data_IF_712592968981
#
_entry.id   IF_712592968981
#
_cell.length_a   1.000
_cell.length_b   1.000
_cell.length_c   1.000
_cell.angle_alpha   90.00
_cell.angle_beta   90.00
_cell.angle_gamma   90.00
#
_symmetry.space_group_name_H-M   'P 1'
#
loop_
_entity.id
_entity.type
_entity.pdbx_description
1 polymer ?
#
# COMPACT_ATOMS: atom_id res chain seq x y z
N UNK A 1 6.83 11.34 20.57
CA UNK A 1 7.06 11.14 19.47
C UNK A 1 6.80 9.68 19.80
N UNK A 2 5.87 8.77 18.90
CA UNK A 2 5.68 7.40 18.91
C UNK A 2 6.84 6.54 17.57
N UNK A 3 6.66 7.25 16.53
CA UNK A 3 6.85 6.23 15.61
C UNK A 3 6.98 7.47 14.29
N UNK A 4 7.22 6.99 13.05
CA UNK A 4 7.05 7.81 11.79
C UNK A 4 6.53 6.70 10.64
N UNK A 5 5.63 7.57 9.85
CA UNK A 5 5.28 7.34 8.33
C UNK A 5 6.57 7.44 7.40
N UNK A 6 7.30 6.59 7.03
CA UNK A 6 8.32 6.13 5.61
C UNK A 6 7.56 5.88 4.65
N UNK A 7 7.36 7.43 3.69
CA UNK A 7 6.95 6.92 2.35
C UNK A 7 7.98 7.82 0.93
N UNK A 8 9.03 8.11 1.36
CA UNK A 8 10.08 8.75 0.54
C UNK A 8 10.57 7.39 -0.37
N UNK A 9 10.44 6.31 -0.23
CA UNK A 9 11.19 4.90 -1.34
C UNK A 9 12.41 4.30 -0.87
N UNK A 10 13.05 5.52 0.39
CA UNK A 10 14.25 4.83 0.35
C UNK A 10 14.79 4.38 1.29
N UNK A 11 14.89 2.45 1.21
CA UNK A 11 15.11 1.68 1.65
C UNK A 11 16.58 1.97 2.85
N UNK A 12 17.28 2.73 2.72
CA UNK A 12 18.74 3.20 3.35
C UNK A 12 18.17 4.46 3.74
N UNK A 13 17.61 5.27 4.00
CA UNK A 13 16.52 6.11 5.05
C UNK A 13 16.14 5.30 6.35
N UNK A 14 15.24 4.20 6.06
CA UNK A 14 14.71 2.90 6.83
C UNK A 14 15.15 2.46 7.55
N UNK A 15 16.50 1.52 6.92
CA UNK A 15 17.43 0.87 7.78
C UNK A 15 18.41 1.86 8.65
N UNK A 16 18.67 3.33 8.59
CA UNK A 16 18.94 4.24 9.36
C UNK A 16 18.23 5.02 10.43
N UNK A 17 16.85 5.06 10.68
CA UNK A 17 16.02 5.63 11.21
C UNK A 17 15.82 4.06 12.43
N UNK A 18 16.21 2.87 11.12
CA UNK A 18 15.90 1.75 12.55
C UNK A 18 16.91 1.67 13.68
N UNK A 19 18.06 1.94 12.62
CA UNK A 19 19.41 1.78 13.19
C UNK A 19 19.41 3.00 15.13
N UNK A 20 18.77 3.82 13.99
CA UNK A 20 18.82 5.11 15.27
C UNK A 20 18.20 5.40 16.25
N UNK A 21 17.33 4.37 15.92
CA UNK A 21 16.17 4.54 17.28
C UNK A 21 16.28 3.11 17.86
N UNK A 22 16.99 2.53 17.70
CA UNK A 22 17.26 1.20 18.07
C UNK A 22 16.48 0.71 19.84
N UNK A 23 17.11 1.79 20.64
CA UNK A 23 17.05 1.57 22.18
C UNK A 23 15.64 2.47 22.30
N UNK A 24 14.79 3.08 21.63
CA UNK A 24 13.79 3.56 21.34
C UNK A 24 12.62 2.83 21.27
N UNK A 25 11.05 2.64 22.05
CA UNK A 25 9.99 2.26 22.06
C UNK A 25 9.59 2.61 20.91
N UNK A 26 10.18 3.02 19.45
CA UNK A 26 9.77 3.91 18.25
C UNK A 26 9.45 3.11 17.30
N UNK A 27 8.26 3.23 16.72
CA UNK A 27 7.58 2.59 15.07
C UNK A 27 7.62 3.27 14.01
N UNK A 28 8.10 2.19 13.03
CA UNK A 28 8.40 2.72 12.03
C UNK A 28 7.22 2.00 11.03
N UNK A 29 6.51 2.81 9.90
CA UNK A 29 5.04 2.31 9.38
C UNK A 29 5.90 2.40 7.89
N UNK A 30 5.37 1.67 6.95
CA UNK A 30 5.47 2.07 5.39
C UNK A 30 4.79 2.94 5.01
N UNK A 31 4.81 4.09 4.42
CA UNK A 31 3.64 4.55 3.69
C UNK A 31 3.38 4.44 2.40
N UNK A 32 4.30 3.05 1.59
CA UNK A 32 4.01 3.25 0.29
C UNK A 32 3.53 1.28 0.31
N UNK A 33 2.48 1.24 -0.12
CA UNK A 33 2.12 -0.34 -0.11
C UNK A 33 2.60 -1.26 -0.62
N UNK A 34 3.56 -1.36 -1.54
CA UNK A 34 4.36 -2.35 -2.03
C UNK A 34 6.16 -2.22 -1.38
N UNK A 35 6.10 -1.39 -0.30
CA UNK A 35 7.10 -1.59 0.76
C UNK A 35 6.60 -2.12 2.32
N UNK A 36 5.32 -2.36 2.53
CA UNK A 36 4.95 -3.21 3.00
C UNK A 36 6.21 -4.41 3.81
N UNK A 37 6.14 -5.08 3.11
CA UNK A 37 6.42 -6.67 3.61
C UNK A 37 8.33 -6.35 3.58
N UNK A 38 9.08 -5.27 2.76
CA UNK A 38 10.90 -5.04 3.10
C UNK A 38 10.20 -4.58 4.60
N UNK A 39 9.83 -3.35 4.51
CA UNK A 39 9.99 -2.54 6.50
C UNK A 39 9.47 -3.24 7.00
N UNK A 40 8.44 -4.14 7.04
CA UNK A 40 8.65 -5.11 8.06
C UNK A 40 9.64 -6.35 8.46
N UNK A 41 9.98 -6.32 6.90
CA UNK A 41 11.69 -7.55 7.28
C UNK A 41 12.07 -6.64 8.31
N UNK A 42 12.63 -5.63 8.17
CA UNK A 42 13.38 -4.45 8.67
C UNK A 42 12.95 -4.37 10.20
N UNK A 43 11.76 -4.91 10.58
CA UNK A 43 11.46 -4.29 11.79
C UNK A 43 10.09 -3.74 12.18
N UNK A 44 9.74 -3.46 11.16
CA UNK A 44 8.41 -1.96 11.20
C UNK A 44 7.17 -3.10 11.55
N UNK A 45 6.56 -2.21 11.83
CA UNK A 45 5.44 -1.99 12.66
C UNK A 45 3.75 -2.37 11.52
N UNK A 46 3.92 -2.06 10.72
CA UNK A 46 2.90 -2.29 9.69
C UNK A 46 2.81 -0.90 8.65
N UNK A 47 1.54 -0.93 8.04
CA UNK A 47 1.64 0.27 6.87
C UNK A 47 0.57 1.02 7.03
N UNK A 48 0.81 2.48 6.65
CA UNK A 48 -0.67 3.77 6.54
C UNK A 48 -0.81 3.36 4.74
N UNK A 49 -1.45 1.91 4.74
CA UNK A 49 -2.12 2.10 3.56
C UNK A 49 -2.99 2.98 2.36
N UNK A 50 -2.99 2.98 1.09
CA UNK A 50 -3.73 3.44 -0.01
C UNK A 50 -4.77 2.21 -0.14
N UNK A 51 -4.23 0.81 -0.23
CA UNK A 51 -4.77 -0.72 -0.76
C UNK A 51 -5.39 -1.15 0.12
N UNK A 52 -5.19 -0.43 1.18
CA UNK A 52 -6.50 -0.80 2.48
C UNK A 52 -7.70 -0.53 1.97
N UNK A 53 -8.20 0.58 1.35
CA UNK A 53 -9.80 0.95 0.73
C UNK A 53 -10.31 0.34 0.01
N UNK A 54 -9.27 -0.85 -0.92
CA UNK A 54 -9.86 -1.55 -1.82
C UNK A 54 -9.97 -2.91 -1.43
N UNK A 55 -8.87 -3.63 -0.52
CA UNK A 55 -8.64 -4.80 -0.64
C UNK A 55 -8.11 -4.86 1.36
N UNK A 56 -8.51 -4.61 2.00
CA UNK A 56 -7.81 -3.68 3.36
C UNK A 56 -7.89 -5.75 4.17
N UNK A 57 -8.54 -7.00 3.64
CA UNK A 57 -8.74 -7.79 4.04
C UNK A 57 -7.10 -8.92 3.90
N UNK A 58 -6.90 -8.67 2.33
CA UNK A 58 -5.72 -9.09 2.20
C UNK A 58 -4.47 -8.30 2.46
N UNK A 59 -4.44 -6.78 2.33
CA UNK A 59 -3.38 -6.25 3.38
C UNK A 59 -3.14 -6.78 4.94
N UNK A 60 -4.38 -6.72 5.54
CA UNK A 60 -4.39 -7.76 6.86
C UNK A 60 -3.71 -9.13 6.79
N UNK A 61 -4.43 -9.61 5.76
CA UNK A 61 -3.80 -10.93 5.67
C UNK A 61 -2.54 -11.30 5.57
N UNK A 62 -1.27 -10.13 4.56
CA UNK A 62 -0.35 -10.02 4.63
C UNK A 62 0.28 -9.83 6.08
N UNK A 63 0.34 -8.80 6.75
CA UNK A 63 0.39 -8.57 7.90
C UNK A 63 0.75 -9.87 9.07
N UNK A 64 -0.39 -10.42 9.37
CA UNK A 64 -1.02 -11.71 9.76
C UNK A 64 0.51 -13.03 9.84
N UNK A 65 0.28 -13.08 7.96
CA UNK A 65 1.37 -13.98 7.84
C UNK A 65 2.38 -13.91 8.02
N UNK A 66 2.66 -12.38 7.79
CA UNK A 66 4.15 -11.85 8.64
C UNK A 66 4.81 -12.53 9.77
N UNK A 67 3.56 -11.99 10.73
CA UNK A 67 3.83 -11.94 11.83
C UNK A 67 3.57 -13.37 12.99
N UNK A 68 3.00 -14.18 11.65
CA UNK A 68 3.22 -15.69 12.45
C UNK A 68 4.33 -15.94 11.91
N UNK A 69 5.63 -15.36 11.15
CA UNK A 69 6.89 -16.35 10.65
C UNK A 69 6.50 -16.86 9.64
N UNK A 70 5.41 -17.02 9.03
CA UNK A 70 4.93 -17.53 7.72
C UNK A 70 5.61 -16.23 6.23
N UNK A 71 6.65 -16.47 6.16
CA UNK A 71 7.43 -15.39 5.44
C UNK A 71 7.07 -15.59 3.73
N UNK A 72 7.38 -16.84 3.29
CA UNK A 72 6.36 -17.53 2.10
C UNK A 72 5.45 -16.78 1.64
N UNK A 73 4.17 -17.13 2.96
CA UNK A 73 2.82 -16.80 2.21
C UNK A 73 2.87 -15.38 2.46
N UNK A 74 3.31 -15.14 3.12
CA UNK A 74 3.18 -13.15 2.98
C UNK A 74 3.99 -12.64 1.92
N UNK A 75 5.31 -13.42 1.20
CA UNK A 75 5.55 -12.85 -0.19
C UNK A 75 4.73 -13.06 -1.27
N UNK A 76 3.91 -14.04 -1.03
CA UNK A 76 2.68 -14.64 -1.77
C UNK A 76 1.72 -13.71 -2.04
N UNK A 77 1.29 -13.46 -1.10
CA UNK A 77 0.24 -12.10 -1.00
C UNK A 77 0.82 -11.23 -1.38
N UNK A 78 1.98 -10.60 -1.06
CA UNK A 78 2.63 -9.41 -1.45
C UNK A 78 3.18 -9.20 -2.82
N UNK A 79 3.10 -10.37 -3.25
CA UNK A 79 3.17 -11.00 -5.40
C UNK A 79 2.03 -10.28 -6.16
N UNK A 80 0.90 -10.99 -5.18
CA UNK A 80 -0.56 -10.92 -5.30
C UNK A 80 -0.71 -9.78 -5.73
N UNK A 81 -1.07 -8.61 -4.58
CA UNK A 81 -0.98 -7.52 -4.25
C UNK A 81 -0.81 -6.25 -5.45
N UNK A 82 1.17 -6.99 -5.81
CA UNK A 82 2.13 -5.83 -6.28
C UNK A 82 1.27 -4.78 -7.84
N UNK A 83 0.77 -5.78 -8.51
CA UNK A 83 -0.09 -4.99 -9.61
C UNK A 83 -0.93 -4.02 -9.12
N UNK A 84 -1.73 -4.37 -8.15
CA UNK A 84 -2.65 -2.73 -7.54
C UNK A 84 -2.12 -1.82 -6.84
N UNK A 85 -1.04 -2.22 -6.00
CA UNK A 85 0.50 -1.52 -5.65
C UNK A 85 0.69 -0.53 -6.91
N UNK A 86 1.15 -0.43 -7.57
CA UNK A 86 1.54 -0.09 -9.08
C UNK A 86 0.36 0.47 -9.27
N UNK A 87 -0.98 -0.16 -9.62
CA UNK A 87 -1.80 0.77 -10.33
C UNK A 87 -2.62 2.26 -9.30
N UNK A 88 -2.39 1.90 -8.22
CA UNK A 88 -3.20 2.78 -7.23
C UNK A 88 -2.65 3.92 -7.14
N UNK A 89 -0.64 3.78 -8.13
CA UNK A 89 0.09 5.21 -7.63
C UNK A 89 0.35 5.52 -8.76
N UNK A 90 -0.20 5.02 -10.27
CA UNK A 90 0.04 5.35 -11.43
C UNK A 90 0.05 6.82 -12.24
N UNK A 91 -0.67 7.64 -11.45
CA UNK A 91 -1.38 8.76 -11.16
C UNK A 91 -0.94 9.45 -9.57
N UNK A 92 -1.20 10.62 -9.39
CA UNK A 92 -0.78 11.27 -7.67
C UNK A 92 -2.27 10.47 -6.69
N UNK A 93 -2.14 9.86 -6.37
CA UNK A 93 -2.85 9.70 -4.92
C UNK A 93 -3.80 11.03 -4.51
N UNK A 94 -4.75 11.20 -4.28
CA UNK A 94 -5.26 9.81 -4.35
C UNK A 94 -6.77 9.67 -5.59
N UNK A 95 -6.08 10.28 -6.79
CA UNK A 95 -6.73 9.72 -8.07
C UNK A 95 -7.00 8.36 -8.31
N UNK A 96 -6.32 7.67 -8.48
CA UNK A 96 -6.61 6.07 -8.87
C UNK A 96 -7.11 5.31 -8.00
N UNK A 97 -7.01 5.70 -6.81
CA UNK A 97 -7.91 5.03 -5.12
C UNK A 97 -9.10 5.22 -5.06
N UNK A 98 -9.47 7.08 -5.78
CA UNK A 98 -11.19 7.04 -5.89
C UNK A 98 -11.69 6.97 -7.12
N UNK A 99 -10.87 5.89 -7.87
CA UNK A 99 -11.42 5.71 -9.11
C UNK A 99 -11.84 4.03 -8.64
N UNK A 100 -10.84 3.66 -8.33
CA UNK A 100 -11.31 1.94 -7.84
C UNK A 100 -12.12 1.53 -6.43
N UNK A 101 -12.56 2.76 -5.77
CA UNK A 101 -13.80 2.71 -4.55
C UNK A 101 -14.68 3.24 -5.34
N UNK A 102 -14.70 3.80 -6.28
CA UNK A 102 -16.24 4.26 -7.46
C UNK A 102 -16.63 3.02 -7.84
N UNK A 103 -15.88 2.03 -8.76
CA UNK A 103 -15.29 0.83 -9.95
C UNK A 103 -15.95 -0.51 -8.54
N UNK A 104 -15.76 -0.44 -7.12
CA UNK A 104 -16.45 -1.06 -6.33
C UNK A 104 -17.62 -1.04 -5.80
N UNK A 105 -18.02 0.47 -5.94
CA UNK A 105 -19.30 0.95 -5.62
C UNK A 105 -19.40 1.45 -4.19
N UNK A 106 -18.42 1.87 -3.96
CA UNK A 106 -18.08 2.26 -2.57
C UNK A 106 -18.69 3.89 -2.26
N UNK A 107 -17.51 4.74 -3.11
CA UNK A 107 -18.09 6.22 -3.47
C UNK A 107 -17.82 6.71 -4.53
N UNK A 108 -18.26 7.63 -4.87
CA UNK A 108 -18.07 8.41 -6.24
C UNK A 108 -16.64 9.08 -5.98
N UNK A 109 -16.02 8.59 -7.68
CA UNK A 109 -14.13 8.98 -7.48
C UNK A 109 -14.11 10.88 -7.78
N UNK A 110 -15.41 11.53 -7.45
CA UNK A 110 -15.59 13.19 -7.45
C UNK A 110 -14.26 13.25 -6.41
N UNK A 111 -13.13 14.82 -6.74
CA UNK A 111 -12.30 15.27 -6.30
C UNK A 111 -12.86 16.31 -6.13
N UNK A 112 -11.81 17.23 -4.97
CA UNK A 112 -11.64 18.40 -5.03
C UNK A 112 -10.53 19.27 -6.11
N UNK A 113 -10.73 20.17 -6.28
CA UNK A 113 -9.85 20.55 -7.13
C UNK A 113 -8.50 21.04 -6.03
N UNK A 114 -7.10 21.03 -6.87
CA UNK A 114 -6.57 21.38 -8.02
C UNK A 114 -6.69 19.43 -8.55
N UNK A 115 -7.11 18.33 -7.73
CA UNK A 115 -6.80 17.13 -8.29
C UNK A 115 -8.37 17.16 -9.40
N UNK A 116 -7.76 16.83 -10.54
CA UNK A 116 -9.25 16.02 -11.46
C UNK A 116 -8.97 14.53 -11.87
N UNK A 117 -10.18 14.71 -13.15
CA UNK A 117 -10.48 12.97 -13.08
C UNK A 117 -9.02 12.05 -13.14
N UNK A 118 -9.42 11.05 -13.17
CA UNK A 118 -7.92 9.46 -14.13
C UNK A 118 -8.02 9.66 -15.27
N UNK A 119 -6.71 9.51 -15.70
CA UNK A 119 -6.51 9.41 -17.35
C UNK A 119 -7.58 8.25 -17.78
N UNK A 120 -8.04 8.13 -18.91
CA UNK A 120 -8.67 7.22 -19.32
C UNK A 120 -8.06 6.24 -19.98
N UNK A 121 -6.34 6.12 -20.38
CA UNK A 121 -5.38 5.13 -20.49
C UNK A 121 -5.17 4.50 -18.89
N UNK A 122 -5.46 5.33 -18.03
CA UNK A 122 -4.77 4.83 -16.91
C UNK A 122 -6.06 3.98 -16.05
N UNK A 123 -6.95 4.31 -16.58
CA UNK A 123 -8.33 3.89 -15.84
C UNK A 123 -9.03 2.64 -15.98
N UNK A 124 -8.40 2.34 -17.55
CA UNK A 124 -8.41 1.19 -18.01
C UNK A 124 -7.20 -0.38 -17.39
N UNK A 125 -5.81 0.87 -17.33
CA UNK A 125 -4.83 -0.08 -16.73
C UNK A 125 -5.70 -0.72 -15.05
N UNK A 126 -6.35 0.25 -14.47
CA UNK A 126 -6.66 0.32 -13.14
C UNK A 126 -7.49 -0.80 -12.67
N UNK A 127 -8.59 -0.84 -14.09
CA UNK A 127 -9.46 -1.85 -14.43
C UNK A 127 -9.35 -3.37 -14.99
N UNK A 128 -8.21 -3.22 -15.45
CA UNK A 128 -7.32 -4.74 -15.97
C UNK A 128 -7.00 -5.57 -14.61
N UNK A 129 -6.09 -4.92 -13.73
CA UNK A 129 -5.81 -4.97 -12.40
C UNK A 129 -6.63 -5.64 -11.12
N UNK A 130 -8.06 -4.94 -11.75
CA UNK A 130 -9.20 -5.19 -11.33
C UNK A 130 -9.76 -5.95 -11.19
N UNK A 131 -10.12 -6.63 -12.37
CA UNK A 131 -10.48 -7.66 -13.11
C UNK A 131 -9.57 -9.55 -12.25
N UNK A 132 -8.42 -8.69 -12.61
CA UNK A 132 -7.76 -10.14 -12.95
C UNK A 132 -7.27 -10.48 -11.03
N UNK A 133 -7.80 -9.56 -10.45
CA UNK A 133 -7.79 -9.47 -8.88
C UNK A 133 -9.17 -10.26 -8.09
N UNK A 134 -10.25 -10.24 -9.12
CA UNK A 134 -11.65 -10.89 -8.62
C UNK A 134 -12.28 -9.33 -7.78
N UNK A 135 -11.40 -8.40 -8.02
CA UNK A 135 -12.53 -7.13 -7.66
C UNK A 135 -13.69 -6.62 -8.09
N UNK A 136 -13.83 -6.63 -9.36
CA UNK A 136 -14.81 -6.12 -10.12
C UNK A 136 -14.91 -7.12 -11.53
#
# INVERSE_FOLDING_TARGET
IIGVKESSGDMRQVSMIFKLTEDLNFRVYSGDDHLTLPILALGGSGVVSVAANVVPDRMVKLYREFKKGNLERAREIHYELLPLFNALFIETNPIPVKKAVELIGLCSSRMRLPMCEMDEEHEMILREVMKELGLI
#
